data_IF_761854756611
#
_entry.id   IF_761854756611
#
_cell.length_a   1.000
_cell.length_b   1.000
_cell.length_c   1.000
_cell.angle_alpha   90.00
_cell.angle_beta   90.00
_cell.angle_gamma   90.00
#
_symmetry.space_group_name_H-M   'P 1'
#
loop_
_entity.id
_entity.type
_entity.pdbx_description
1 polymer ?
#
# COMPACT_ATOMS: atom_id res chain seq x y z
N UNK A 1 10.23 0.46 21.07
CA UNK A 1 9.02 -0.66 21.16
C UNK A 1 7.65 0.43 21.26
N UNK A 2 6.10 -0.17 20.79
CA UNK A 2 5.31 0.43 20.46
C UNK A 2 4.98 0.59 21.89
N UNK A 3 4.46 1.78 22.83
CA UNK A 3 3.61 1.59 23.98
C UNK A 3 2.64 0.97 24.25
N UNK A 4 1.55 0.45 22.87
CA UNK A 4 0.36 0.06 23.33
C UNK A 4 0.54 -1.45 23.56
N UNK A 5 1.96 -1.73 22.65
CA UNK A 5 2.69 -3.39 22.54
C UNK A 5 2.68 -3.64 24.30
N UNK A 6 3.57 -2.90 24.75
CA UNK A 6 4.16 -3.18 26.12
C UNK A 6 3.10 -3.20 27.20
N UNK A 7 2.20 -2.29 27.17
CA UNK A 7 0.93 -2.47 28.08
C UNK A 7 0.42 -3.44 27.69
N UNK A 8 0.00 -4.11 26.42
CA UNK A 8 -0.50 -5.27 26.33
C UNK A 8 0.11 -7.10 26.82
N UNK A 9 1.42 -6.40 26.11
CA UNK A 9 2.24 -8.02 27.27
C UNK A 9 2.10 -7.58 28.84
N UNK A 10 2.10 -6.43 29.40
CA UNK A 10 2.18 -6.49 30.28
C UNK A 10 1.01 -6.83 31.59
N UNK A 11 0.02 -6.68 31.02
CA UNK A 11 -1.54 -7.01 31.55
C UNK A 11 -1.66 -8.71 30.67
N UNK A 12 -1.07 -9.04 30.03
CA UNK A 12 -1.41 -10.44 29.76
C UNK A 12 -0.46 -11.51 30.23
N UNK A 13 -1.55 -12.73 30.41
CA UNK A 13 -0.24 -14.02 30.58
C UNK A 13 0.51 -14.46 29.60
N UNK A 14 1.82 -14.38 30.11
CA UNK A 14 3.32 -14.69 29.34
C UNK A 14 3.61 -15.96 30.18
N UNK A 15 4.67 -17.09 29.57
CA UNK A 15 5.23 -17.77 29.78
C UNK A 15 7.09 -16.79 29.58
N UNK A 16 7.51 -18.18 30.78
CA UNK A 16 9.04 -17.63 30.88
C UNK A 16 9.79 -17.05 29.34
N UNK A 17 9.86 -17.85 28.24
CA UNK A 17 10.45 -17.61 27.37
C UNK A 17 9.46 -17.44 25.95
N UNK A 18 8.21 -17.44 26.17
CA UNK A 18 7.25 -16.49 24.87
C UNK A 18 5.78 -15.99 25.54
N UNK A 19 5.33 -15.02 25.01
CA UNK A 19 4.54 -14.33 25.24
C UNK A 19 3.28 -14.85 24.71
N UNK A 20 3.30 -15.79 24.10
CA UNK A 20 1.70 -16.49 23.78
C UNK A 20 2.05 -18.07 24.42
N UNK A 21 1.03 -18.21 25.57
CA UNK A 21 0.91 -19.48 25.97
C UNK A 21 -0.60 -20.25 26.48
N UNK A 22 -0.82 -21.11 25.56
CA UNK A 22 -2.19 -22.32 26.22
C UNK A 22 -2.56 -21.69 27.47
N UNK A 23 -3.76 -22.12 28.07
CA UNK A 23 -4.43 -22.42 28.86
C UNK A 23 -3.73 -22.88 30.09
N UNK A 24 -2.91 -23.86 29.79
CA UNK A 24 -2.01 -24.42 30.43
C UNK A 24 -0.53 -23.90 31.14
N UNK A 25 -0.59 -22.74 30.40
CA UNK A 25 0.98 -21.84 30.29
C UNK A 25 1.98 -22.31 29.46
N UNK A 26 2.15 -23.53 28.37
CA UNK A 26 2.88 -24.20 27.64
C UNK A 26 2.55 -23.03 26.48
N UNK A 27 3.94 -22.96 25.68
CA UNK A 27 3.65 -22.21 24.42
C UNK A 27 2.61 -22.93 23.50
N UNK A 28 2.46 -22.03 22.69
CA UNK A 28 1.66 -22.48 21.71
C UNK A 28 2.61 -23.99 20.62
N UNK A 29 1.92 -24.70 19.96
CA UNK A 29 2.50 -25.06 18.29
C UNK A 29 2.07 -23.96 17.48
N UNK A 30 2.56 -24.29 16.75
CA UNK A 30 2.68 -23.41 14.97
C UNK A 30 0.70 -23.50 14.35
N UNK A 31 0.81 -24.73 15.19
CA UNK A 31 -0.94 -25.23 13.79
C UNK A 31 -1.68 -24.89 15.23
N UNK A 32 -1.56 -24.88 16.47
CA UNK A 32 -2.22 -24.88 17.82
C UNK A 32 -2.77 -23.56 17.98
N UNK A 33 -1.90 -22.77 17.92
CA UNK A 33 -2.43 -20.90 18.08
C UNK A 33 -3.59 -20.57 16.76
N UNK A 34 -3.25 -21.32 15.70
CA UNK A 34 -3.98 -20.80 14.16
C UNK A 34 -5.48 -21.51 14.81
N UNK A 35 -5.77 -22.62 15.16
CA UNK A 35 -6.59 -23.34 15.42
C UNK A 35 -7.37 -22.59 16.84
N UNK A 36 -6.54 -22.46 17.78
CA UNK A 36 -7.14 -21.57 18.67
C UNK A 36 -8.00 -20.29 18.32
N UNK A 37 -6.96 -19.43 17.51
CA UNK A 37 -7.24 -18.10 17.31
C UNK A 37 -8.44 -18.17 16.02
N UNK A 38 -8.77 -19.30 14.99
CA UNK A 38 -10.19 -19.82 14.27
C UNK A 38 -11.08 -19.27 15.29
N UNK A 39 -11.10 -20.73 16.24
CA UNK A 39 -11.84 -20.91 17.34
C UNK A 39 -12.69 -19.74 18.26
N UNK A 40 -11.23 -18.43 18.42
CA UNK A 40 -11.70 -17.12 19.10
C UNK A 40 -12.23 -16.29 18.23
N UNK A 41 -12.49 -16.09 16.76
CA UNK A 41 -12.94 -15.64 16.04
C UNK A 41 -14.37 -15.82 15.46
N UNK A 42 -14.53 -17.15 15.42
CA UNK A 42 -16.24 -17.58 15.22
C UNK A 42 -16.73 -17.18 16.31
N UNK A 43 -16.48 -17.65 17.58
CA UNK A 43 -17.19 -17.13 19.14
C UNK A 43 -17.69 -15.33 19.27
N UNK A 44 -16.50 -15.06 18.43
CA UNK A 44 -16.94 -13.53 18.13
C UNK A 44 -17.52 -12.69 17.22
N UNK A 45 -18.08 -14.26 16.26
CA UNK A 45 -18.68 -13.78 14.54
C UNK A 45 -18.16 -13.03 13.54
N UNK A 46 -16.70 -13.65 13.75
CA UNK A 46 -15.54 -12.98 12.84
C UNK A 46 -15.41 -13.99 11.47
N UNK A 47 -15.96 -14.20 11.56
CA UNK A 47 -15.97 -15.64 9.72
C UNK A 47 -15.17 -15.34 9.37
N UNK A 48 -14.73 -14.54 8.96
CA UNK A 48 -13.53 -13.88 7.78
C UNK A 48 -12.44 -13.55 8.50
N UNK A 49 -12.18 -13.43 9.93
CA UNK A 49 -10.91 -13.08 10.63
C UNK A 49 -9.96 -14.51 10.45
N UNK A 50 -8.72 -14.20 10.59
CA UNK A 50 -7.95 -15.03 10.77
C UNK A 50 -6.44 -14.28 11.14
N UNK A 51 -5.81 -15.31 12.29
CA UNK A 51 -4.49 -15.10 12.55
C UNK A 51 -3.27 -14.02 11.43
N UNK A 52 -3.54 -15.18 10.67
CA UNK A 52 -2.71 -14.65 9.12
C UNK A 52 -3.57 -13.18 8.29
N UNK A 53 -4.64 -13.27 8.61
CA UNK A 53 -5.35 -11.94 8.06
C UNK A 53 -4.69 -11.02 9.12
N UNK A 54 -4.43 -11.11 10.29
CA UNK A 54 -4.06 -9.77 10.99
C UNK A 54 -2.73 -8.96 10.56
N UNK A 55 -1.72 -10.00 10.11
CA UNK A 55 -0.35 -9.95 9.50
C UNK A 55 -0.26 -9.36 8.20
N UNK A 56 -1.65 -9.64 7.08
CA UNK A 56 -2.10 -9.07 6.04
C UNK A 56 -2.60 -6.99 6.40
N UNK A 57 -3.37 -6.71 7.61
CA UNK A 57 -4.09 -5.77 7.73
C UNK A 57 -3.02 -4.82 8.20
N UNK A 58 -1.90 -5.06 9.21
CA UNK A 58 -1.15 -4.65 9.71
C UNK A 58 -0.07 -4.26 8.24
N UNK A 59 -0.03 -4.94 7.64
CA UNK A 59 0.84 -4.30 6.39
C UNK A 59 0.20 -3.31 5.50
N UNK A 60 -1.22 -3.47 5.42
CA UNK A 60 -1.76 -2.88 4.38
C UNK A 60 -1.97 -1.31 5.45
N UNK A 61 -2.51 -1.06 6.62
CA UNK A 61 -2.41 -0.45 7.28
C UNK A 61 -0.74 0.80 7.72
N UNK A 62 0.04 -0.14 7.55
CA UNK A 62 1.21 0.43 7.57
C UNK A 62 2.10 1.69 5.67
N UNK A 63 1.39 0.83 4.79
CA UNK A 63 1.75 1.18 3.56
C UNK A 63 0.30 2.61 3.53
N UNK A 64 -0.57 2.30 4.19
CA UNK A 64 -1.55 3.21 4.36
C UNK A 64 -0.87 4.39 5.18
N UNK A 65 -0.33 4.56 6.08
CA UNK A 65 0.40 5.51 6.72
C UNK A 65 1.93 5.85 6.04
N UNK A 66 2.12 5.37 4.66
CA UNK A 66 3.49 6.15 3.80
C UNK A 66 4.48 5.65 4.00
N UNK A 67 4.55 3.83 5.00
CA UNK A 67 5.92 3.21 4.74
C UNK A 67 6.21 2.43 3.64
N UNK A 68 7.25 2.35 3.01
CA UNK A 68 8.12 1.55 2.18
C UNK A 68 7.89 0.44 2.48
N UNK A 69 7.52 -0.08 1.36
CA UNK A 69 7.58 -1.63 1.98
C UNK A 69 8.83 -2.84 2.04
N UNK A 70 9.96 -2.19 2.24
CA UNK A 70 11.26 -2.45 2.79
C UNK A 70 11.00 -2.22 4.47
N UNK A 71 10.67 -1.19 5.05
CA UNK A 71 9.64 -1.03 6.39
C UNK A 71 9.25 -1.84 6.55
N UNK A 72 8.03 -1.94 5.96
CA UNK A 72 7.17 -3.36 6.30
C UNK A 72 7.48 -4.75 6.28
N UNK A 73 8.45 -4.91 5.13
CA UNK A 73 9.01 -6.47 5.59
C UNK A 73 9.95 -6.02 6.85
N UNK A 74 10.38 -5.24 7.19
CA UNK A 74 11.40 -5.50 7.87
C UNK A 74 10.31 -5.48 9.60
N UNK A 75 9.54 -4.84 9.94
CA UNK A 75 8.55 -5.05 10.72
C UNK A 75 7.68 -6.34 10.99
N UNK A 76 7.54 -6.83 9.28
CA UNK A 76 6.79 -8.15 9.26
C UNK A 76 7.46 -9.99 8.85
N UNK A 77 8.90 -9.29 9.30
CA UNK A 77 9.88 -10.54 8.85
C UNK A 77 9.65 -11.17 7.48
N UNK A 78 8.85 -10.44 6.22
CA UNK A 78 9.30 -11.03 5.22
C UNK A 78 10.31 -10.95 4.40
N UNK A 79 10.63 -11.75 3.77
CA UNK A 79 12.27 -11.83 2.95
C UNK A 79 12.00 -11.81 1.45
N UNK A 80 10.81 -11.43 1.02
CA UNK A 80 10.34 -11.16 -0.05
C UNK A 80 9.45 -10.50 -0.67
N UNK A 81 9.55 -9.52 -1.62
CA UNK A 81 8.27 -8.15 -1.48
C UNK A 81 7.05 -8.84 -2.29
N UNK A 82 7.18 -9.54 -2.92
CA UNK A 82 5.93 -10.24 -3.72
C UNK A 82 4.70 -10.20 -2.88
N UNK A 83 4.76 -11.13 -1.98
CA UNK A 83 3.50 -10.61 -0.81
C UNK A 83 3.52 -9.26 -0.06
N UNK A 84 3.97 -8.85 0.42
CA UNK A 84 3.84 -7.33 0.86
C UNK A 84 3.17 -6.53 -0.12
N UNK A 85 3.54 -6.21 -1.58
CA UNK A 85 3.05 -5.71 -3.11
C UNK A 85 1.60 -5.81 -2.74
N UNK A 86 1.63 -7.03 -2.90
CA UNK A 86 0.43 -7.73 -3.01
C UNK A 86 -0.93 -7.12 -2.25
N UNK A 87 -0.11 -7.19 -0.85
CA UNK A 87 -1.49 -6.73 0.48
C UNK A 87 -1.20 -5.18 0.48
N UNK A 88 -0.34 -4.78 0.08
CA UNK A 88 -0.35 -2.95 0.02
C UNK A 88 -0.64 -2.28 -1.44
N UNK A 89 -0.58 -2.85 -2.30
CA UNK A 89 -0.79 -1.84 -3.57
C UNK A 89 -1.42 -0.92 -3.68
N UNK A 90 -3.24 -1.41 -3.19
CA UNK A 90 -3.77 -0.19 -3.35
C UNK A 90 -3.89 1.02 -2.55
N UNK A 91 -3.84 0.37 -1.15
CA UNK A 91 -3.33 1.74 0.03
C UNK A 91 -2.10 2.61 -0.54
N UNK A 92 -1.01 1.63 -1.40
CA UNK A 92 0.24 2.84 -1.44
C UNK A 92 0.04 3.47 -2.78
N UNK A 93 -0.78 2.91 -3.39
CA UNK A 93 -0.70 3.74 -4.87
C UNK A 93 -1.62 5.51 -4.49
N UNK A 94 -2.68 5.09 -3.91
CA UNK A 94 -3.37 6.43 -3.20
C UNK A 94 -2.42 7.40 -2.50
N UNK A 95 -1.48 6.80 -1.28
CA UNK A 95 -0.67 7.63 -0.91
C UNK A 95 0.41 8.03 -2.28
N UNK A 96 1.50 7.38 -2.60
CA UNK A 96 1.99 8.17 -3.90
C UNK A 96 1.30 8.47 -4.72
N UNK A 97 0.09 8.50 -4.83
CA UNK A 97 -0.43 9.54 -5.99
C UNK A 97 -0.61 10.87 -5.44
N UNK A 98 -1.25 10.99 -4.00
CA UNK A 98 -1.13 12.07 -3.00
C UNK A 98 1.03 12.81 -2.81
N UNK A 99 1.33 12.32 -2.38
CA UNK A 99 2.70 12.71 -2.57
C UNK A 99 3.13 13.35 -4.19
N UNK A 100 2.82 12.58 -4.82
CA UNK A 100 3.50 13.19 -6.14
C UNK A 100 2.97 13.97 -6.61
N UNK A 101 1.93 14.64 -6.38
CA UNK A 101 0.89 15.74 -6.87
C UNK A 101 1.56 16.93 -5.50
N UNK A 102 1.78 16.66 -4.71
CA UNK A 102 2.34 17.48 -3.54
C UNK A 102 3.50 17.82 -4.19
N UNK A 103 4.60 17.16 -4.74
CA UNK A 103 5.90 17.61 -5.24
C UNK A 103 5.58 18.59 -6.24
N UNK A 104 5.05 18.25 -7.20
CA UNK A 104 4.90 18.69 -8.51
C UNK A 104 3.88 19.97 -8.16
N UNK A 105 3.48 20.28 -7.27
CA UNK A 105 2.64 21.59 -7.04
C UNK A 105 3.96 22.40 -6.09
N UNK A 106 5.05 22.34 -5.31
CA UNK A 106 5.91 22.41 -4.67
C UNK A 106 6.80 23.58 -5.34
N UNK A 107 6.76 22.41 -7.13
CA UNK A 107 7.76 22.42 -8.00
C UNK A 107 7.16 23.70 -8.70
N UNK A 108 5.92 24.07 -8.59
CA UNK A 108 5.33 25.12 -10.10
C UNK A 108 5.75 26.46 -9.05
N UNK A 109 5.86 26.63 -8.27
CA UNK A 109 5.40 28.23 -7.44
C UNK A 109 7.44 28.87 -7.56
N UNK A 110 7.94 28.64 -8.57
CA UNK A 110 9.00 29.22 -9.05
C UNK A 110 9.92 29.10 -10.36
N UNK A 111 8.30 29.03 -11.12
CA UNK A 111 8.58 29.63 -12.39
C UNK A 111 7.74 31.02 -12.91
N UNK A 112 8.27 32.72 -12.53
CA UNK A 112 8.32 33.60 -12.67
C UNK A 112 8.61 33.81 -14.45
N UNK A 113 8.97 33.03 -15.04
CA UNK A 113 9.72 33.87 -16.76
C UNK A 113 8.95 32.71 -17.50
N UNK A 114 8.36 31.78 -17.70
CA UNK A 114 8.16 30.81 -18.71
C UNK A 114 6.89 31.49 -19.59
N UNK A 115 6.99 32.12 -21.10
CA UNK A 115 6.04 32.87 -21.62
C UNK A 115 4.90 31.85 -22.01
N UNK A 116 3.72 31.96 -21.31
CA UNK A 116 2.52 31.18 -22.05
C UNK A 116 2.76 31.17 -23.78
N UNK A 117 3.51 29.99 -24.31
CA UNK A 117 3.16 30.03 -25.80
C UNK A 117 1.86 29.84 -26.05
N UNK A 118 1.00 30.89 -26.84
CA UNK A 118 -0.44 31.02 -27.24
C UNK A 118 -0.47 30.03 -27.90
N UNK A 119 -1.26 29.08 -28.21
CA UNK A 119 -1.28 27.94 -28.86
C UNK A 119 -2.58 28.38 -30.32
N UNK A 120 -2.06 28.87 -31.20
CA UNK A 120 -3.26 28.85 -32.27
C UNK A 120 -3.25 27.58 -32.84
N UNK A 121 -4.90 27.04 -32.50
CA UNK A 121 -5.13 25.97 -32.85
C UNK A 121 -5.41 26.71 -34.53
N UNK A 122 -4.71 26.38 -35.52
CA UNK A 122 -4.85 26.27 -36.56
C UNK A 122 -5.47 25.11 -37.03
N UNK A 123 -6.82 24.53 -37.30
CA UNK A 123 -7.45 23.63 -38.17
C UNK A 123 -6.75 22.87 -39.56
N UNK A 124 -6.16 22.50 -39.74
CA UNK A 124 -5.46 21.77 -40.54
C UNK A 124 -6.19 20.64 -41.47
N UNK A 125 -7.12 20.37 -41.88
CA UNK A 125 -7.44 19.26 -42.61
C UNK A 125 -7.70 19.65 -44.16
N UNK A 126 -6.95 19.76 -44.91
CA UNK A 126 -6.70 19.81 -46.60
C UNK A 126 -5.62 18.99 -47.10
N UNK A 127 -5.85 17.75 -47.35
CA UNK A 127 -5.23 16.64 -48.54
C UNK A 127 -4.96 17.65 -49.34
N UNK A 128 -4.47 17.76 -50.69
CA UNK A 128 -4.07 18.61 -51.62
C UNK A 128 -5.06 17.70 -52.83
N UNK A 129 -5.63 17.93 -53.12
CA UNK A 129 -6.52 16.95 -54.45
C UNK A 129 -5.38 17.76 -55.86
N UNK A 130 -5.24 16.69 -56.63
CA UNK A 130 -4.66 17.01 -57.90
C UNK A 130 -5.34 17.63 -58.98
N UNK A 131 -5.23 18.55 -59.54
CA UNK A 131 -5.98 18.66 -60.85
C UNK A 131 -4.92 19.19 -62.14
N UNK A 132 -4.78 18.10 -62.92
CA UNK A 132 -4.27 18.44 -64.42
C UNK A 132 -5.30 18.93 -65.31
N UNK A 133 -4.45 20.32 -65.61
CA UNK A 133 -5.51 20.88 -66.57
C UNK A 133 -4.29 21.25 -67.94
N UNK A 134 -4.17 20.67 -69.12
CA UNK A 134 -3.42 21.70 -69.97
C UNK A 134 -3.95 22.80 -70.83
N UNK A 135 -2.80 23.65 -71.34
CA UNK A 135 -2.88 24.03 -73.08
C UNK A 135 -1.59 24.51 -73.19
N UNK A 136 -1.26 23.77 -74.42
CA UNK A 136 -0.55 24.68 -75.97
C UNK A 136 -0.28 26.01 -75.51
N UNK A 137 1.28 26.19 -75.91
CA UNK A 137 1.26 27.26 -77.08
C UNK A 137 2.86 26.42 -77.46
#
# INVERSE_FOLDING_TARGET
>A
MIPELQRIINASPCGDLTFIITEFGKPFTRNGFGNWFRKRCDEAGLNHCSAHGLRKAASARMAELGCTELEIMAVTGHRTTKEIVRYTRGARQKVLAANAMAKLSAGQVENKNAPLLEADFGSGTGAPANNLESNEK
#
